data_IF_889753852028
#
_entry.id   IF_889753852028
#
_cell.length_a   1.000
_cell.length_b   1.000
_cell.length_c   1.000
_cell.angle_alpha   90.00
_cell.angle_beta   90.00
_cell.angle_gamma   90.00
#
_symmetry.space_group_name_H-M   'P 1'
#
loop_
_entity.id
_entity.type
_entity.pdbx_description
1 polymer ?
#
# COMPACT_ATOMS: atom_id res chain seq x y z
N UNK A 1 11.24 7.35 -1.23
CA UNK A 1 10.70 6.37 -1.29
C UNK A 1 10.24 5.66 -2.89
N UNK A 2 10.77 4.42 -3.04
CA UNK A 2 10.91 3.43 -4.01
C UNK A 2 9.63 2.50 -3.61
N UNK A 3 9.01 2.45 -5.07
CA UNK A 3 7.69 1.46 -5.30
C UNK A 3 7.99 -0.06 -4.61
N UNK A 4 9.12 -0.44 -4.91
CA UNK A 4 9.80 -1.51 -4.81
C UNK A 4 9.48 -1.79 -3.11
N UNK A 5 10.01 -1.18 -2.69
CA UNK A 5 9.66 -1.48 -0.88
C UNK A 5 8.36 -1.49 -0.11
N UNK A 6 7.72 -0.56 -0.59
CA UNK A 6 6.65 -0.55 -0.59
C UNK A 6 5.47 -1.86 -1.00
N UNK A 7 5.81 -2.62 -1.90
CA UNK A 7 5.18 -4.19 -2.65
C UNK A 7 5.87 -4.75 -1.93
N UNK A 8 7.13 -4.89 -1.31
CA UNK A 8 7.84 -5.78 -0.75
C UNK A 8 6.72 -6.19 0.97
N UNK A 9 6.84 -4.83 0.91
CA UNK A 9 6.05 -4.45 2.81
C UNK A 9 4.91 -5.34 2.75
N UNK A 10 4.04 -4.97 1.99
CA UNK A 10 2.74 -4.97 1.53
C UNK A 10 2.57 -6.78 1.14
N UNK A 11 3.30 -7.53 0.54
CA UNK A 11 3.88 -8.88 0.23
C UNK A 11 3.77 -9.42 1.71
N UNK A 12 4.45 -8.71 2.71
CA UNK A 12 4.84 -9.59 4.52
C UNK A 12 3.12 -9.54 4.56
N UNK A 13 2.41 -8.55 4.35
CA UNK A 13 1.28 -8.42 5.38
C UNK A 13 -0.20 -8.96 4.65
N UNK A 14 -0.55 -10.04 4.67
CA UNK A 14 -1.57 -10.59 3.44
C UNK A 14 -2.84 -10.39 4.04
N UNK A 15 -3.40 -9.57 5.20
CA UNK A 15 -3.92 -8.34 5.42
C UNK A 15 -4.59 -7.56 4.90
N UNK A 16 -3.88 -6.99 4.04
CA UNK A 16 -4.00 -5.61 2.59
C UNK A 16 -4.29 -6.56 1.95
N UNK A 17 -3.80 -7.99 1.28
CA UNK A 17 -4.18 -8.29 -0.12
C UNK A 17 -4.52 -9.21 -0.49
N UNK A 18 -4.25 -10.47 0.67
CA UNK A 18 -4.95 -11.45 0.38
C UNK A 18 -6.26 -11.87 0.42
N UNK A 19 -7.35 -11.48 -0.35
CA UNK A 19 -8.86 -11.85 0.27
C UNK A 19 -9.17 -13.35 1.04
N UNK A 20 -8.12 -14.13 0.27
CA UNK A 20 -8.69 -15.31 0.95
C UNK A 20 -8.19 -15.40 2.76
N UNK A 21 -7.29 -14.36 3.36
CA UNK A 21 -7.44 -14.62 5.33
C UNK A 21 -8.44 -13.69 5.51
N UNK A 22 -8.67 -14.12 7.00
CA UNK A 22 -9.70 -14.09 7.51
C UNK A 22 -8.67 -12.23 8.00
N UNK A 23 -8.06 -12.29 7.88
CA UNK A 23 -7.63 -10.95 8.91
C UNK A 23 -7.45 -9.98 7.51
N UNK A 24 -8.06 -10.19 6.39
CA UNK A 24 -7.99 -8.81 5.53
C UNK A 24 -9.90 -9.11 5.57
N UNK A 25 -10.38 -9.64 6.05
CA UNK A 25 -11.99 -9.23 7.05
C UNK A 25 -11.92 -8.43 8.20
N UNK A 26 -10.88 -8.80 8.96
CA UNK A 26 -10.92 -7.82 9.95
C UNK A 26 -10.23 -5.86 9.93
N UNK A 27 -10.69 -4.95 9.86
CA UNK A 27 -10.57 -3.53 10.10
C UNK A 27 -9.65 -2.93 10.50
N UNK A 28 -9.35 -3.43 11.64
CA UNK A 28 -8.18 -3.39 12.73
C UNK A 28 -6.85 -3.93 11.98
N UNK A 29 -6.55 -5.02 11.68
CA UNK A 29 -5.21 -5.82 11.55
C UNK A 29 -5.24 -5.32 10.17
N UNK A 30 -5.98 -4.73 9.51
CA UNK A 30 -5.43 -4.08 7.71
C UNK A 30 -5.06 -2.32 8.80
N UNK A 31 -5.47 -1.83 9.46
CA UNK A 31 -4.66 -0.63 9.56
C UNK A 31 -3.73 -0.87 10.45
N UNK A 32 -3.32 -1.61 11.25
CA UNK A 32 -2.40 -2.05 11.93
C UNK A 32 -1.03 -2.17 10.96
N UNK A 33 -1.37 -3.12 10.03
CA UNK A 33 -0.29 -3.84 8.82
C UNK A 33 0.01 -2.05 8.35
N UNK A 34 -1.27 -1.50 8.17
CA UNK A 34 -0.56 0.06 7.28
C UNK A 34 0.07 1.03 8.03
N UNK A 35 0.27 0.92 9.22
CA UNK A 35 0.72 1.87 10.27
C UNK A 35 2.11 1.41 10.16
N UNK A 36 2.34 -0.59 10.54
CA UNK A 36 3.44 -0.98 10.52
C UNK A 36 4.89 -0.52 9.13
N UNK A 37 3.51 -0.97 7.90
CA UNK A 37 4.38 -0.27 6.37
C UNK A 37 5.18 1.04 6.60
N UNK A 38 4.11 1.62 7.37
CA UNK A 38 4.43 3.46 7.10
C UNK A 38 5.36 3.93 8.16
N UNK A 39 5.62 2.92 9.56
CA UNK A 39 6.76 3.24 10.31
C UNK A 39 8.18 2.98 10.06
N UNK A 40 7.81 1.48 9.08
CA UNK A 40 8.93 0.92 7.99
C UNK A 40 9.42 1.77 7.11
N UNK A 41 8.48 2.57 6.39
CA UNK A 41 8.88 3.74 5.03
C UNK A 41 9.39 4.53 5.62
N UNK A 42 8.39 5.35 6.58
CA UNK A 42 9.16 6.54 7.28
C UNK A 42 10.02 6.51 8.46
N UNK A 43 10.73 6.69 8.13
CA UNK A 43 12.18 7.11 9.37
C UNK A 43 11.49 7.50 10.39
N UNK A 44 11.20 8.95 10.03
CA UNK A 44 10.50 9.82 10.87
C UNK A 44 9.09 9.66 11.55
N UNK A 45 8.75 8.37 11.39
CA UNK A 45 7.26 8.45 11.58
C UNK A 45 7.05 8.49 13.14
N UNK A 46 7.91 8.38 14.36
CA UNK A 46 7.89 9.04 15.86
C UNK A 46 8.47 10.24 15.73
N UNK A 47 9.06 10.74 14.81
CA UNK A 47 9.34 12.49 15.32
C UNK A 47 8.16 13.55 14.89
N UNK A 48 7.53 13.62 14.34
CA UNK A 48 6.70 13.70 14.06
C UNK A 48 5.46 14.51 15.23
N UNK A 49 5.53 13.18 15.55
CA UNK A 49 4.10 13.02 17.38
C UNK A 49 4.23 14.40 18.11
N UNK A 50 5.33 14.79 18.38
CA UNK A 50 5.00 15.69 19.37
C UNK A 50 4.83 17.33 18.79
N UNK A 51 4.71 17.74 17.44
CA UNK A 51 4.61 19.17 16.78
C UNK A 51 3.63 19.94 16.29
N UNK A 52 2.64 19.07 16.54
CA UNK A 52 0.99 19.90 16.06
C UNK A 52 -0.35 19.39 16.96
N UNK A 53 -0.18 19.68 17.97
CA UNK A 53 -1.95 19.52 18.91
C UNK A 53 -2.11 21.22 18.43
N UNK A 54 -2.41 20.98 17.31
CA UNK A 54 -3.79 22.43 16.89
C UNK A 54 -5.08 22.35 16.63
N UNK A 55 -5.98 22.03 17.74
CA UNK A 55 -7.41 22.66 17.87
C UNK A 55 -8.21 22.19 16.25
N UNK A 56 -8.75 20.83 15.98
CA UNK A 56 -9.81 20.93 15.61
C UNK A 56 -9.70 19.32 15.34
N UNK A 57 -10.90 18.67 15.59
CA UNK A 57 -11.32 17.00 15.41
C UNK A 57 -10.62 15.95 16.08
N UNK A 58 -11.24 15.21 16.75
CA UNK A 58 -11.33 13.93 17.51
C UNK A 58 -9.85 13.20 17.35
N UNK A 59 -9.05 12.95 18.36
CA UNK A 59 -8.02 12.15 18.74
C UNK A 59 -8.34 11.17 17.54
N UNK A 60 -7.59 10.67 16.86
CA UNK A 60 -6.22 9.37 16.47
C UNK A 60 -5.15 9.12 16.03
N UNK A 61 -4.43 9.11 16.00
CA UNK A 61 -2.69 9.33 15.23
C UNK A 61 -2.27 10.38 14.39
N UNK A 62 -1.52 11.41 14.34
CA UNK A 62 -1.27 12.15 13.67
C UNK A 62 -0.15 11.74 12.49
N UNK A 63 -0.03 10.36 12.01
CA UNK A 63 0.63 9.86 11.09
C UNK A 63 -0.27 9.39 9.88
N UNK A 64 -1.86 9.30 10.14
CA UNK A 64 -2.89 8.75 9.24
C UNK A 64 -2.48 9.64 7.90
N UNK A 65 -1.94 10.79 7.50
CA UNK A 65 -1.76 11.36 5.88
C UNK A 65 -1.03 10.44 5.72
N UNK A 66 0.27 10.16 5.71
CA UNK A 66 1.14 9.23 5.62
C UNK A 66 0.78 8.07 4.90
N UNK A 67 -0.26 7.17 6.12
CA UNK A 67 -0.98 5.78 5.60
C UNK A 67 -1.75 6.31 4.17
N UNK A 68 -2.36 7.05 4.08
CA UNK A 68 -3.41 7.06 3.35
C UNK A 68 -2.60 7.84 1.94
N UNK A 69 -1.57 8.21 1.88
CA UNK A 69 -0.50 8.52 1.10
C UNK A 69 -0.37 6.98 0.60
N UNK A 70 0.29 6.34 1.33
CA UNK A 70 0.68 5.30 0.75
C UNK A 70 -0.75 3.94 0.58
N UNK A 71 -2.01 4.15 1.29
CA UNK A 71 -2.87 3.53 0.53
C UNK A 71 -3.23 3.98 -0.96
N UNK A 72 -3.07 5.27 -1.50
CA UNK A 72 -3.82 6.13 -2.56
C UNK A 72 -2.23 5.31 -3.94
N UNK A 73 -1.43 5.51 -3.03
CA UNK A 73 -0.14 5.00 -4.01
C UNK A 73 -0.26 3.82 -4.84
N UNK A 74 -0.28 2.63 -3.29
CA UNK A 74 -0.90 1.30 -3.36
C UNK A 74 -2.27 0.72 -4.58
N UNK A 75 -3.35 1.76 -4.33
CA UNK A 75 -4.06 1.78 -5.09
C UNK A 75 -3.65 1.89 -6.46
N UNK A 76 -3.11 3.12 -6.71
CA UNK A 76 -2.53 3.16 -8.09
C UNK A 76 -1.17 2.31 -8.73
N UNK A 77 -0.61 1.64 -7.75
CA UNK A 77 -0.02 0.90 -8.60
C UNK A 77 -0.87 -0.77 -9.01
N UNK A 78 -2.23 -0.74 -8.22
CA UNK A 78 -2.81 -1.77 -8.53
C UNK A 78 -3.56 -1.61 -9.98
N UNK A 79 -4.23 -0.25 -10.03
CA UNK A 79 -4.65 0.10 -11.26
C UNK A 79 -3.95 -0.26 -11.83
N UNK A 80 -2.43 0.54 -12.10
CA UNK A 80 -1.68 0.40 -13.28
C UNK A 80 -1.55 -1.26 -13.85
N UNK A 81 -1.58 -2.32 -12.85
CA UNK A 81 -1.02 -4.17 -13.25
C UNK A 81 -2.44 -4.23 -13.35
N UNK A 82 -3.53 -3.92 -12.95
CA UNK A 82 -5.45 -4.05 -13.26
C UNK A 82 -5.28 -3.36 -14.90
N UNK A 83 -5.27 -2.23 -15.62
CA UNK A 83 -4.62 -1.74 -16.50
C UNK A 83 -3.98 -2.58 -17.79
N UNK A 84 -2.44 -3.35 -17.04
CA UNK A 84 -1.61 -3.61 -17.78
C UNK A 84 -2.07 -5.19 -18.42
N UNK A 85 -3.18 -5.82 -17.13
CA UNK A 85 -3.83 -7.12 -17.31
C UNK A 85 -4.63 -7.22 -18.00
N UNK A 86 -6.07 -5.82 -18.01
CA UNK A 86 -7.35 -5.67 -19.12
C UNK A 86 -6.64 -5.52 -20.14
N UNK A 87 -5.43 -5.34 -20.68
CA UNK A 87 -5.13 -4.75 -22.27
C UNK A 87 -4.94 -6.61 -22.52
N UNK A 88 -4.48 -7.47 -21.61
CA UNK A 88 -4.50 -8.93 -22.34
C UNK A 88 -5.40 -9.01 -23.23
N UNK A 89 -6.74 -8.65 -23.41
CA UNK A 89 -8.00 -9.45 -24.01
C UNK A 89 -8.14 -8.91 -25.38
N UNK A 90 -7.34 -7.87 -25.56
CA UNK A 90 -7.14 -7.41 -27.20
C UNK A 90 -5.67 -7.36 -27.60
N UNK A 91 -4.95 -7.69 -28.64
CA UNK A 91 -4.29 -6.86 -29.54
C UNK A 91 -2.82 -7.19 -29.45
N UNK A 92 -2.29 -8.11 -29.93
CA UNK A 92 -0.75 -8.03 -30.62
C UNK A 92 0.65 -6.95 -30.52
N UNK A 93 0.40 -6.63 -29.69
CA UNK A 93 1.43 -5.75 -29.23
C UNK A 93 2.95 -6.29 -28.47
N UNK A 94 3.89 -6.76 -28.40
CA UNK A 94 4.67 -6.82 -27.63
C UNK A 94 5.26 -5.66 -26.88
N UNK A 95 4.55 -5.64 -25.77
CA UNK A 95 4.73 -4.66 -24.62
C UNK A 95 5.58 -4.63 -23.36
N UNK A 96 6.43 -3.73 -23.05
CA UNK A 96 7.34 -4.10 -21.91
C UNK A 96 6.46 -4.48 -20.64
N UNK A 97 7.36 -5.63 -20.19
CA UNK A 97 7.55 -6.15 -18.81
C UNK A 97 6.51 -5.38 -17.91
N UNK A 98 5.91 -4.82 -17.35
CA UNK A 98 6.00 -4.35 -16.10
C UNK A 98 6.86 -3.92 -15.34
N UNK A 99 7.23 -3.09 -14.85
CA UNK A 99 8.69 -3.24 -13.86
C UNK A 99 8.80 -3.79 -12.91
N UNK A 100 7.64 -3.67 -12.38
CA UNK A 100 7.09 -4.18 -10.84
C UNK A 100 6.33 -5.68 -11.02
N UNK A 101 5.84 -6.09 -12.05
CA UNK A 101 4.96 -7.18 -12.52
C UNK A 101 5.63 -8.24 -11.35
N UNK A 102 7.30 -8.80 -11.49
CA UNK A 102 7.68 -10.04 -10.40
C UNK A 102 7.09 -9.75 -8.91
N UNK A 103 7.68 -8.64 -8.87
CA UNK A 103 7.41 -8.15 -7.50
C UNK A 103 5.89 -7.85 -6.80
N UNK A 104 5.04 -8.31 -8.36
CA UNK A 104 3.37 -8.35 -7.59
C UNK A 104 2.96 -9.64 -8.21
N UNK A 105 4.06 -10.59 -8.40
CA UNK A 105 3.12 -11.99 -8.71
C UNK A 105 2.42 -12.15 -7.98
N UNK A 106 2.86 -12.33 -6.81
CA UNK A 106 1.94 -12.95 -5.42
C UNK A 106 0.48 -12.20 -5.40
N UNK A 107 -0.18 -11.22 -6.13
CA UNK A 107 -1.05 -10.68 -6.47
C UNK A 107 -2.15 -11.06 -7.51
N UNK A 108 -1.74 -12.40 -8.63
CA UNK A 108 -1.86 -12.90 -9.49
C UNK A 108 -2.64 -14.40 -9.35
#
# INVERSE_FOLDING_TARGET
MSTENLIELVEIHPSIWNKSCEQYKDRYEKEKAWIEIARRIFQDWDTLGKKERNKKCKLKVPNNYKVDALKKKWKNIKDSLRKYLDTRSGDAAKKKKYVHLEALSFLC
#
